data_IF_179500235801
#
_entry.id   IF_179500235801
#
_cell.length_a   1.000
_cell.length_b   1.000
_cell.length_c   1.000
_cell.angle_alpha   90.00
_cell.angle_beta   90.00
_cell.angle_gamma   90.00
#
_symmetry.space_group_name_H-M   'P 1'
#
loop_
_entity.id
_entity.type
_entity.pdbx_description
1 polymer ?
#
# COMPACT_ATOMS: atom_id res chain seq x y z
N UNK A 1 -16.25 -10.36 2.57
CA UNK A 1 -15.49 -10.21 3.48
C UNK A 1 -14.08 -9.93 2.81
N UNK A 2 -13.57 -11.11 1.97
CA UNK A 2 -12.50 -10.50 0.60
C UNK A 2 -11.89 -9.17 0.10
N UNK A 3 -13.39 -8.73 -0.27
CA UNK A 3 -13.57 -7.55 -1.05
C UNK A 3 -12.92 -6.50 0.22
N UNK A 4 -13.02 -6.39 1.44
CA UNK A 4 -12.31 -5.79 2.42
C UNK A 4 -11.42 -5.76 2.77
N UNK A 5 -10.79 -6.92 3.55
CA UNK A 5 -9.14 -7.86 3.00
C UNK A 5 -8.57 -7.27 2.11
N UNK A 6 -8.81 -7.86 0.33
CA UNK A 6 -8.36 -6.53 -0.53
C UNK A 6 -7.89 -5.25 -0.86
N UNK A 7 -9.18 -4.66 -0.23
CA UNK A 7 -9.17 -2.83 -0.08
C UNK A 7 -8.24 -2.64 0.95
N UNK A 8 -7.93 -3.31 2.25
CA UNK A 8 -7.06 -2.84 3.28
C UNK A 8 -5.57 -3.64 3.00
N UNK A 9 -5.54 -4.28 1.97
CA UNK A 9 -4.04 -4.78 1.65
C UNK A 9 -3.31 -3.64 0.56
N UNK A 10 -4.54 -3.30 -0.37
CA UNK A 10 -3.75 -2.82 -1.29
C UNK A 10 -3.69 -1.27 -0.43
N UNK A 11 -4.53 -0.52 0.29
CA UNK A 11 -4.37 0.40 0.67
C UNK A 11 -2.89 0.70 1.70
N UNK A 12 -2.61 -0.50 2.40
CA UNK A 12 -1.14 -1.18 3.19
C UNK A 12 -0.22 -0.84 2.02
N UNK A 13 -0.97 -1.21 0.82
CA UNK A 13 0.37 -0.96 -0.11
C UNK A 13 0.84 0.03 -0.99
N UNK A 14 -0.70 0.66 -0.89
CA UNK A 14 0.26 2.39 -1.14
C UNK A 14 0.88 3.43 0.23
N UNK A 15 0.94 2.79 0.72
CA UNK A 15 1.85 3.16 2.29
C UNK A 15 3.41 2.85 2.33
N UNK A 16 3.65 1.44 2.01
CA UNK A 16 4.77 0.43 2.15
C UNK A 16 4.53 -0.70 0.89
N UNK A 17 5.49 -0.93 -0.07
CA UNK A 17 5.04 -1.71 -1.22
C UNK A 17 5.26 -2.87 -0.24
N UNK A 18 5.75 -3.40 0.50
CA UNK A 18 6.58 -4.40 0.66
C UNK A 18 5.94 -5.25 1.98
N UNK A 19 5.98 -4.31 2.71
CA UNK A 19 4.75 -4.54 4.30
C UNK A 19 3.63 -6.09 3.83
N UNK A 20 2.82 -5.64 2.83
CA UNK A 20 1.80 -6.33 2.09
C UNK A 20 1.79 -7.52 2.12
N UNK A 21 2.98 -7.53 0.56
CA UNK A 21 3.91 -8.79 0.30
C UNK A 21 4.10 -9.57 0.84
N UNK A 22 5.25 -9.01 1.91
CA UNK A 22 5.67 -9.88 2.83
C UNK A 22 4.85 -10.87 3.86
N UNK A 23 3.91 -9.83 4.39
CA UNK A 23 2.92 -10.51 5.12
C UNK A 23 2.53 -11.34 4.54
N UNK A 24 1.43 -11.27 3.23
CA UNK A 24 1.23 -12.18 2.52
C UNK A 24 1.68 -13.82 2.18
N UNK A 25 2.82 -13.57 1.69
CA UNK A 25 4.19 -14.80 1.53
C UNK A 25 4.32 -15.16 2.60
N UNK A 26 4.93 -14.73 4.24
CA UNK A 26 4.81 -15.46 5.10
C UNK A 26 3.27 -16.04 5.26
N UNK A 27 2.34 -15.64 5.57
CA UNK A 27 1.21 -16.35 6.30
C UNK A 27 0.22 -17.60 5.28
N UNK A 28 1.09 -17.21 4.44
CA UNK A 28 0.46 -18.16 3.03
C UNK A 28 1.29 -19.30 3.75
N UNK A 29 2.55 -19.22 3.86
CA UNK A 29 3.72 -20.03 3.40
C UNK A 29 3.51 -20.65 5.24
N UNK A 30 3.25 -20.35 6.38
CA UNK A 30 3.93 -20.61 7.63
C UNK A 30 2.40 -20.64 8.56
N UNK A 31 1.17 -20.14 7.80
CA UNK A 31 0.17 -20.39 8.73
C UNK A 31 -0.77 -20.98 8.11
N UNK A 32 -2.12 -21.01 8.60
CA UNK A 32 -3.62 -21.43 7.97
C UNK A 32 -4.46 -20.24 7.99
N UNK A 33 -3.68 -18.75 8.55
CA UNK A 33 -4.73 -17.52 8.26
C UNK A 33 -5.00 -17.47 6.45
N UNK A 34 -4.01 -17.36 5.72
CA UNK A 34 -3.84 -16.87 4.49
C UNK A 34 -4.05 -18.31 3.53
N UNK A 35 -4.41 -18.54 2.55
CA UNK A 35 -4.77 -19.33 1.62
C UNK A 35 -4.84 -18.67 -0.04
N UNK A 36 -3.01 -18.65 -0.15
CA UNK A 36 -3.28 -18.28 -1.88
C UNK A 36 -3.51 -19.19 -3.30
N UNK A 37 -4.04 -18.72 -3.84
CA UNK A 37 -4.47 -19.59 -5.28
C UNK A 37 -3.45 -19.83 -6.03
N UNK A 38 -3.62 -20.44 -6.85
CA UNK A 38 -2.68 -20.79 -7.64
C UNK A 38 -1.87 -20.15 -8.72
N UNK A 39 -2.24 -19.33 -9.03
CA UNK A 39 -2.00 -17.99 -9.74
C UNK A 39 -0.97 -17.44 -8.89
N UNK A 40 -1.19 -16.90 -7.44
CA UNK A 40 -0.41 -16.53 -6.20
C UNK A 40 0.45 -16.64 -5.32
N UNK A 41 0.63 -18.55 -6.00
CA UNK A 41 1.72 -19.39 -4.80
C UNK A 41 2.81 -19.21 -4.64
N UNK A 42 3.41 -18.60 -6.08
CA UNK A 42 4.35 -18.46 -5.93
C UNK A 42 5.02 -16.96 -4.70
N UNK A 43 4.01 -16.17 -4.20
CA UNK A 43 4.40 -15.85 -2.92
C UNK A 43 4.85 -16.30 -2.02
N UNK A 44 4.76 -17.52 -1.83
CA UNK A 44 5.31 -18.37 -0.90
C UNK A 44 6.61 -18.95 -1.19
N UNK A 45 7.10 -18.72 -2.32
CA UNK A 45 8.44 -19.14 -2.60
C UNK A 45 9.28 -18.66 -1.42
N UNK A 46 10.25 -19.28 -1.31
CA UNK A 46 11.05 -18.68 -0.18
C UNK A 46 12.14 -17.72 -0.35
N UNK A 47 12.30 -17.65 -1.80
CA UNK A 47 13.77 -16.91 -2.44
C UNK A 47 12.71 -15.72 -2.35
N UNK A 48 11.60 -15.62 -2.98
CA UNK A 48 10.56 -14.21 -3.40
C UNK A 48 10.45 -13.57 -1.87
N UNK A 49 10.18 -14.43 -0.76
CA UNK A 49 9.97 -13.79 0.78
C UNK A 49 11.14 -13.19 0.85
N UNK A 50 12.17 -13.81 0.67
CA UNK A 50 13.59 -13.32 1.00
C UNK A 50 14.02 -11.67 0.03
N UNK A 51 13.89 -12.00 -0.99
CA UNK A 51 14.06 -10.67 -2.18
C UNK A 51 13.19 -9.19 -1.77
N UNK A 52 11.74 -9.75 -0.79
CA UNK A 52 10.94 -9.00 -0.95
C UNK A 52 11.14 -8.19 0.81
N UNK A 53 11.80 -9.12 1.55
CA UNK A 53 12.41 -9.08 2.98
C UNK A 53 13.37 -8.18 2.57
N UNK A 54 14.12 -7.84 1.82
CA UNK A 54 15.72 -7.40 1.35
C UNK A 54 15.00 -6.13 1.05
N UNK A 55 14.09 -5.95 -0.28
CA UNK A 55 13.32 -4.80 -0.84
C UNK A 55 12.78 -3.92 0.37
N UNK A 56 12.28 -4.57 1.60
CA UNK A 56 11.08 -3.68 2.61
C UNK A 56 12.54 -3.19 3.34
N UNK A 57 13.59 -3.60 3.85
CA UNK A 57 14.99 -2.93 4.43
C UNK A 57 15.53 -2.24 3.77
N UNK A 58 15.89 -2.25 2.03
CA UNK A 58 16.15 -0.94 1.56
C UNK A 58 15.30 0.09 1.52
N UNK A 59 13.94 0.14 1.17
CA UNK A 59 12.62 0.91 1.37
C UNK A 59 12.55 1.47 2.66
N UNK A 60 12.96 0.63 4.01
CA UNK A 60 13.06 1.29 5.17
C UNK A 60 13.86 2.44 5.52
N UNK A 61 15.33 2.27 4.90
CA UNK A 61 16.76 2.64 5.17
C UNK A 61 16.76 4.15 4.34
N UNK A 62 15.42 3.95 2.49
CA UNK A 62 16.14 4.85 1.74
C UNK A 62 15.00 5.95 2.35
N UNK A 63 13.46 5.62 2.76
CA UNK A 63 12.99 6.83 3.53
C UNK A 63 12.99 7.44 4.49
N UNK A 64 14.48 6.93 5.07
CA UNK A 64 14.89 8.01 6.30
C UNK A 64 15.73 9.25 6.06
N UNK A 65 16.13 8.99 4.74
CA UNK A 65 17.57 9.84 4.40
C UNK A 65 16.86 10.56 3.20
N UNK A 66 16.25 12.18 3.55
CA UNK A 66 15.74 13.28 3.16
C UNK A 66 16.19 13.48 1.36
N UNK A 67 17.58 13.05 0.72
CA UNK A 67 17.65 13.01 -0.41
C UNK A 67 17.25 11.78 -1.57
N UNK A 68 17.68 10.02 -0.38
CA UNK A 68 17.07 9.11 -1.12
C UNK A 68 15.45 8.91 -1.06
N UNK A 69 14.75 9.59 -0.12
CA UNK A 69 13.35 9.42 0.09
C UNK A 69 12.84 10.13 -1.22
N UNK A 70 12.99 11.02 -1.90
CA UNK A 70 12.81 11.52 -2.98
C UNK A 70 12.63 10.48 -4.56
N UNK A 71 14.03 10.27 -4.59
CA UNK A 71 14.00 8.98 -5.55
C UNK A 71 13.45 7.93 -5.27
N UNK A 72 13.38 7.25 -4.10
CA UNK A 72 12.56 6.30 -3.56
C UNK A 72 10.97 6.37 -4.03
N UNK A 73 10.61 7.41 -4.04
CA UNK A 73 9.12 7.81 -3.97
C UNK A 73 8.89 7.93 -5.43
N UNK A 74 9.69 8.00 -6.30
CA UNK A 74 9.52 8.01 -7.66
C UNK A 74 9.65 6.85 -8.24
N UNK A 75 10.38 6.10 -7.76
CA UNK A 75 10.54 4.67 -8.13
C UNK A 75 9.20 3.80 -7.37
N UNK A 76 8.56 4.07 -6.61
CA UNK A 76 7.48 3.66 -5.73
C UNK A 76 6.30 4.20 -6.37
N UNK A 77 6.25 5.15 -7.16
CA UNK A 77 5.00 5.37 -7.95
C UNK A 77 4.56 4.30 -9.01
N UNK A 78 5.12 3.93 -9.06
CA UNK A 78 5.15 1.82 -9.97
C UNK A 78 4.93 0.89 -9.05
N UNK A 79 5.78 0.77 -8.54
CA UNK A 79 6.48 -0.36 -7.24
C UNK A 79 4.97 -0.78 -6.31
N UNK A 80 4.75 0.76 -5.68
CA UNK A 80 3.34 0.46 -4.93
C UNK A 80 2.29 -0.11 -5.60
N UNK A 81 1.45 0.63 -7.06
CA UNK A 81 0.46 0.10 -7.66
C UNK A 81 0.65 -1.28 -7.71
N UNK A 82 1.94 -1.79 -8.51
CA UNK A 82 2.37 -3.35 -8.31
C UNK A 82 1.90 -4.32 -7.45
N UNK A 83 2.18 -3.82 -6.03
CA UNK A 83 2.16 -4.40 -4.84
C UNK A 83 1.01 -4.55 -4.24
N UNK A 84 0.13 -3.30 -4.61
CA UNK A 84 -1.41 -3.22 -4.31
C UNK A 84 -2.29 -4.10 -5.53
N UNK A 85 -1.92 -4.07 -6.53
CA UNK A 85 -2.56 -4.97 -7.36
C UNK A 85 -2.46 -6.28 -7.17
N UNK A 86 -1.53 -6.77 -6.56
CA UNK A 86 -0.82 -8.25 -6.53
C UNK A 86 -1.43 -8.63 -5.33
N UNK A 87 -1.73 -7.92 -4.21
CA UNK A 87 -2.00 -8.53 -2.55
C UNK A 87 -3.55 -8.23 -2.67
N UNK A 88 -4.06 -7.54 -3.38
CA UNK A 88 -5.74 -7.26 -3.81
C UNK A 88 -6.45 -8.30 -4.25
N UNK A 89 -5.45 -8.70 -5.77
CA UNK A 89 -5.96 -9.71 -6.57
C UNK A 89 -5.42 -10.91 -5.79
N UNK A 90 -4.58 -11.66 -5.11
CA UNK A 90 -4.44 -12.86 -4.14
C UNK A 90 -5.57 -12.58 -3.14
N UNK A 91 -5.33 -11.47 -2.10
CA UNK A 91 -6.30 -11.66 -0.81
C UNK A 91 -8.36 -11.89 -1.47
N UNK A 92 -8.22 -11.26 -2.84
CA UNK A 92 -9.91 -11.15 -3.02
C UNK A 92 -9.99 -12.56 -4.22
N UNK A 93 -9.01 -13.45 -4.76
CA UNK A 93 -8.65 -14.56 -5.46
C UNK A 93 -8.96 -15.56 -4.73
N UNK A 94 -9.38 -15.70 -3.57
CA UNK A 94 -9.28 -16.75 -2.55
C UNK A 94 -10.57 -18.39 -3.02
N UNK A 95 -11.33 -17.03 -3.76
CA UNK A 95 -13.19 -18.37 -4.35
C UNK A 95 -13.24 -18.23 -6.11
N UNK A 96 -11.93 -17.68 -6.24
CA UNK A 96 -11.89 -17.77 -8.10
C UNK A 96 -11.44 -18.86 -8.78
N UNK A 97 -11.79 -19.56 -9.30
CA UNK A 97 -10.98 -21.08 -9.64
C UNK A 97 -10.17 -20.72 -10.94
N UNK A 98 -8.60 -20.49 -10.66
CA UNK A 98 -7.49 -20.31 -11.41
C UNK A 98 -7.98 -20.48 -13.18
N UNK A 99 -8.03 -19.66 -14.18
CA UNK A 99 -7.71 -20.11 -15.54
C UNK A 99 -6.59 -19.79 -16.45
N UNK A 100 -6.30 -20.89 -16.76
CA UNK A 100 -4.66 -21.12 -17.23
C UNK A 100 -4.64 -20.32 -18.85
N UNK A 101 -5.77 -19.74 -19.30
CA UNK A 101 -5.35 -19.23 -20.57
C UNK A 101 -5.90 -17.41 -20.68
N UNK A 102 -4.21 -17.05 -21.25
CA UNK A 102 -4.12 -15.71 -21.23
C UNK A 102 -5.34 -14.63 -21.68
N UNK A 103 -6.28 -15.74 -22.31
CA UNK A 103 -7.36 -15.21 -23.58
C UNK A 103 -8.69 -15.16 -22.51
N UNK A 104 -8.55 -16.09 -22.20
CA UNK A 104 -9.99 -16.42 -20.96
C UNK A 104 -9.51 -15.68 -19.89
N UNK A 105 -8.26 -15.50 -19.55
CA UNK A 105 -7.84 -13.95 -18.00
C UNK A 105 -8.82 -12.87 -18.36
N UNK A 106 -8.34 -12.53 -20.01
CA UNK A 106 -8.73 -11.22 -20.38
C UNK A 106 -10.23 -11.00 -19.88
N UNK A 107 -10.99 -12.36 -20.87
CA UNK A 107 -12.33 -12.05 -20.47
C UNK A 107 -13.24 -12.39 -19.63
N UNK A 108 -12.57 -13.29 -18.04
CA UNK A 108 -12.96 -13.67 -17.13
C UNK A 108 -13.24 -12.55 -16.20
N UNK A 109 -12.70 -11.44 -16.37
CA UNK A 109 -13.05 -10.50 -15.12
C UNK A 109 -11.79 -10.58 -14.13
N UNK A 110 -10.66 -11.23 -13.93
CA UNK A 110 -9.93 -11.67 -12.78
C UNK A 110 -8.77 -10.66 -12.64
N UNK A 111 -8.57 -9.78 -13.84
CA UNK A 111 -8.13 -8.72 -13.68
C UNK A 111 -8.64 -7.17 -13.13
N UNK A 112 -9.92 -7.44 -12.96
CA UNK A 112 -10.41 -6.08 -12.72
C UNK A 112 -10.08 -5.44 -10.69
N UNK A 113 -9.61 -7.08 -9.93
CA UNK A 113 -9.62 -7.03 -8.81
C UNK A 113 -7.87 -6.20 -8.43
N UNK A 114 -7.18 -6.97 -9.22
CA UNK A 114 -5.57 -6.35 -9.66
C UNK A 114 -5.43 -4.92 -9.89
N UNK A 115 -6.24 -4.59 -11.05
CA UNK A 115 -7.14 -3.03 -11.04
C UNK A 115 -7.54 -2.55 -9.96
N UNK A 116 -8.13 -2.43 -9.50
CA UNK A 116 -8.62 -2.15 -8.18
C UNK A 116 -7.84 -1.76 -7.04
N UNK A 117 -6.89 -2.70 -6.92
CA UNK A 117 -5.78 -2.59 -5.94
C UNK A 117 -5.19 -1.96 -6.63
N UNK A 118 -4.33 -1.55 -7.77
CA UNK A 118 -3.54 -1.06 -8.14
C UNK A 118 -3.59 0.45 -8.37
N UNK A 119 -4.91 0.72 -8.78
CA UNK A 119 -5.55 2.09 -8.56
C UNK A 119 -5.71 2.39 -7.08
N UNK A 120 -6.21 1.53 -6.05
CA UNK A 120 -6.31 2.08 -4.66
C UNK A 120 -5.26 2.12 -3.97
N UNK A 121 -3.68 1.55 -4.07
CA UNK A 121 -2.35 1.76 -3.69
C UNK A 121 -2.12 3.03 -4.36
N UNK A 122 -2.24 3.22 -5.40
CA UNK A 122 -1.76 4.26 -6.05
C UNK A 122 -2.25 5.61 -5.16
N UNK A 123 -3.54 6.05 -5.35
CA UNK A 123 -4.15 6.81 -4.81
C UNK A 123 -3.79 7.64 -3.57
N UNK A 124 -3.57 6.40 -2.29
CA UNK A 124 -2.96 6.32 -1.35
C UNK A 124 -1.03 6.61 -1.76
N UNK A 125 -0.45 6.10 -2.29
CA UNK A 125 1.01 6.68 -2.33
C UNK A 125 0.77 8.14 -2.88
N UNK A 126 0.08 8.71 -3.99
CA UNK A 126 0.11 10.16 -4.40
C UNK A 126 -0.21 11.05 -3.63
N UNK A 127 -0.97 10.65 -2.24
CA UNK A 127 -1.57 11.70 -1.18
C UNK A 127 -0.16 11.54 -0.45
N UNK A 128 0.76 10.70 -0.07
CA UNK A 128 1.48 10.95 0.52
C UNK A 128 2.88 11.42 0.07
N UNK A 129 3.02 11.49 -1.59
CA UNK A 129 4.42 12.28 -1.72
C UNK A 129 3.89 13.88 -2.12
N UNK A 130 2.24 13.87 -1.76
CA UNK A 130 2.18 15.31 -1.92
C UNK A 130 2.35 15.98 -0.33
N UNK A 131 2.77 15.67 1.00
CA UNK A 131 2.98 15.82 2.11
C UNK A 131 4.35 15.86 2.02
N UNK A 132 5.43 14.62 1.95
CA UNK A 132 6.61 14.80 2.12
C UNK A 132 7.05 15.75 1.90
N UNK A 133 7.59 16.53 0.70
CA UNK A 133 8.66 17.29 0.27
C UNK A 133 8.01 18.57 1.21
N UNK A 134 6.92 19.22 1.50
CA UNK A 134 6.82 20.37 2.20
C UNK A 134 7.61 20.33 3.81
N UNK A 135 6.52 18.83 4.20
CA UNK A 135 7.06 18.85 5.41
C UNK A 135 8.79 18.49 5.85
N UNK A 136 9.16 18.09 4.97
CA UNK A 136 10.58 18.22 4.69
C UNK A 136 11.19 19.07 4.93
N UNK A 137 10.92 20.24 3.69
CA UNK A 137 11.79 21.18 3.73
C UNK A 137 11.37 22.62 5.20
N UNK A 138 10.30 22.07 5.74
CA UNK A 138 9.64 23.02 6.90
C UNK A 138 10.39 22.27 8.37
N UNK A 139 10.92 21.19 8.30
CA UNK A 139 11.88 20.56 9.55
C UNK A 139 13.07 20.62 9.20
N UNK A 140 13.65 20.82 7.92
CA UNK A 140 14.69 20.54 7.79
C UNK A 140 15.34 18.89 7.69
N UNK A 141 14.05 18.12 6.73
CA UNK A 141 14.23 16.94 6.56
C UNK A 141 13.80 15.67 8.17
N UNK A 142 13.49 16.63 8.90
CA UNK A 142 12.90 15.72 10.58
C UNK A 142 12.11 14.99 10.17
N UNK A 143 10.94 15.31 9.17
CA UNK A 143 9.47 14.90 8.99
C UNK A 143 9.92 13.80 8.47
N UNK A 144 10.81 13.54 7.42
CA UNK A 144 11.04 11.82 6.14
C UNK A 144 10.77 10.87 7.88
N UNK A 145 11.91 10.44 8.38
CA UNK A 145 11.81 9.51 9.05
C UNK A 145 10.62 9.32 10.36
N UNK A 146 10.00 10.61 10.45
CA UNK A 146 8.71 10.36 11.72
C UNK A 146 7.87 10.05 10.72
N UNK A 147 7.31 10.31 9.65
CA UNK A 147 6.38 10.01 8.62
C UNK A 147 6.47 8.95 7.86
N UNK A 148 7.83 8.38 7.37
CA UNK A 148 8.28 6.95 7.15
C UNK A 148 7.64 6.06 8.35
N UNK A 149 7.98 6.35 9.53
CA UNK A 149 7.78 5.40 10.72
C UNK A 149 6.84 5.30 10.78
N UNK A 150 5.41 6.48 10.91
CA UNK A 150 4.15 5.98 11.21
C UNK A 150 3.52 5.59 9.55
N UNK A 151 3.85 5.27 8.45
CA UNK A 151 3.39 4.91 7.39
C UNK A 151 3.53 3.78 7.66
N UNK A 152 4.95 2.60 7.36
CA UNK A 152 5.47 1.59 8.33
C UNK A 152 4.27 0.60 9.21
N UNK A 153 3.95 1.67 10.35
CA UNK A 153 3.34 1.38 11.44
C UNK A 153 1.76 1.07 11.21
N UNK A 154 0.98 2.44 10.53
CA UNK A 154 -0.08 2.34 9.81
C UNK A 154 -0.24 0.67 8.83
N UNK A 155 0.80 0.54 8.04
CA UNK A 155 0.93 -0.67 6.77
C UNK A 155 0.92 -1.67 7.92
N UNK A 156 1.33 -2.30 8.82
CA UNK A 156 1.64 -3.31 9.54
C UNK A 156 0.26 -2.88 10.05
N UNK A 157 -0.67 -2.42 10.54
CA UNK A 157 -2.17 -1.98 11.94
C UNK A 157 -2.94 -2.34 10.51
N UNK A 158 -2.89 -2.17 9.45
CA UNK A 158 -3.75 -2.40 8.05
C UNK A 158 -3.87 -3.73 7.75
N UNK A 159 -2.36 -4.46 7.39
CA UNK A 159 -2.40 -5.80 7.12
C UNK A 159 -2.96 -6.59 8.24
N UNK A 160 -2.67 -6.33 9.58
CA UNK A 160 -3.27 -7.28 10.70
C UNK A 160 -5.06 -7.02 10.84
N UNK A 161 -5.14 -5.87 10.47
CA UNK A 161 -6.51 -5.51 10.43
C UNK A 161 -7.33 -6.21 9.40
N UNK A 162 -6.80 -6.25 8.05
CA UNK A 162 -7.32 -6.50 6.61
C UNK A 162 -7.46 -8.39 6.78
N UNK A 163 -6.26 -8.97 7.26
CA UNK A 163 -6.06 -10.48 7.81
C UNK A 163 -7.23 -10.68 9.12
N UNK A 164 -7.03 -10.07 9.95
CA UNK A 164 -7.85 -10.53 11.41
C UNK A 164 -9.52 -10.23 11.34
N UNK A 165 -9.76 -8.89 10.94
CA UNK A 165 -11.25 -8.58 10.59
C UNK A 165 -11.21 -7.55 9.98
N UNK A 166 -11.48 -7.97 8.99
CA UNK A 166 -11.63 -7.40 7.65
C UNK A 166 -12.93 -6.21 7.66
N UNK A 167 -13.72 -6.50 8.08
CA UNK A 167 -14.83 -5.47 8.45
C UNK A 167 -14.28 -3.96 8.96
N UNK A 168 -13.39 -4.24 9.95
CA UNK A 168 -13.22 -2.84 10.41
C UNK A 168 -11.90 -1.87 9.76
N UNK A 169 -11.93 -2.48 8.33
CA UNK A 169 -10.81 -1.92 7.33
C UNK A 169 -11.41 -0.87 6.74
N UNK A 170 -13.15 -1.06 6.52
CA UNK A 170 -13.83 -0.04 6.32
C UNK A 170 -13.91 1.40 6.92
N UNK A 171 -13.96 1.30 8.39
CA UNK A 171 -13.56 2.23 9.32
C UNK A 171 -12.13 2.79 9.34
N UNK A 172 -11.44 1.95 9.20
CA UNK A 172 -9.84 2.38 9.00
C UNK A 172 -9.53 3.44 7.70
N UNK A 173 -9.90 3.05 6.65
CA UNK A 173 -10.25 3.55 5.24
C UNK A 173 -10.99 4.96 5.27
N UNK A 174 -12.37 5.16 6.08
CA UNK A 174 -12.94 6.39 6.67
C UNK A 174 -12.12 7.27 7.46
N UNK A 175 -11.34 6.87 8.38
CA UNK A 175 -10.19 7.47 8.85
C UNK A 175 -9.45 8.00 8.58
N UNK A 176 -8.32 7.15 7.70
CA UNK A 176 -7.51 7.94 6.19
C UNK A 176 -7.93 8.98 5.54
N UNK A 177 -9.14 8.22 4.88
CA UNK A 177 -9.67 9.51 3.73
C UNK A 177 -10.45 11.14 4.58
N UNK A 178 -10.37 11.08 5.93
CA UNK A 178 -11.10 11.72 6.26
C UNK A 178 -9.39 12.52 7.18
N UNK A 179 -8.61 11.99 7.62
CA UNK A 179 -7.25 12.78 7.66
C UNK A 179 -7.10 13.24 6.21
N UNK A 180 -6.57 12.55 5.19
CA UNK A 180 -6.53 13.05 4.00
C UNK A 180 -6.93 14.60 3.86
N UNK A 181 -8.66 14.32 3.71
CA UNK A 181 -9.19 15.04 3.74
C UNK A 181 -9.51 16.71 4.51
N UNK A 182 -8.92 16.34 5.51
CA UNK A 182 -8.36 17.64 6.84
C UNK A 182 -7.64 18.12 6.65
N UNK A 183 -6.44 17.47 6.26
CA UNK A 183 -4.88 18.17 5.92
C UNK A 183 -4.92 18.90 4.58
N UNK A 184 -5.53 18.35 3.75
CA UNK A 184 -5.80 19.60 2.11
C UNK A 184 -6.96 20.57 2.66
N UNK A 185 -7.54 20.32 3.32
CA UNK A 185 -8.37 21.77 3.68
C UNK A 185 -7.83 22.62 4.57
N UNK A 186 -7.02 22.30 5.08
CA UNK A 186 -6.15 22.83 6.15
C UNK A 186 -5.07 23.77 4.99
N UNK A 187 -4.55 23.15 4.20
CA UNK A 187 -3.29 23.43 3.68
C UNK A 187 -4.50 24.97 2.48
N UNK A 188 -5.15 24.70 1.83
CA UNK A 188 -6.10 25.54 0.87
C UNK A 188 -6.14 26.63 2.01
N UNK A 189 -7.21 26.71 3.01
CA UNK A 189 -7.02 27.72 4.03
C UNK A 189 -5.98 28.64 4.27
N UNK A 190 -4.33 28.22 4.50
CA UNK A 190 -3.31 28.77 4.48
C UNK A 190 -2.81 29.39 3.48
N UNK A 191 -3.08 29.09 2.03
CA UNK A 191 -2.66 29.77 0.93
C UNK A 191 -3.70 30.97 0.56
N UNK A 192 -4.79 30.10 0.64
CA UNK A 192 -6.15 31.58 1.07
C UNK A 192 -5.54 32.45 1.80
N UNK A 193 -5.09 32.75 3.07
CA UNK A 193 -4.91 33.60 3.61
C UNK A 193 -3.77 34.38 3.36
N UNK A 194 -2.45 33.67 2.98
CA UNK A 194 -1.52 34.28 1.65
C UNK A 194 -1.72 35.18 1.31
N UNK A 195 -2.62 34.95 0.45
CA UNK A 195 -2.91 35.41 -0.80
C UNK A 195 -3.89 36.66 -0.63
N UNK A 196 -5.10 36.45 0.50
CA UNK A 196 -5.47 38.15 0.80
C UNK A 196 -4.77 38.77 1.79
N UNK A 197 -3.22 38.40 2.09
CA UNK A 197 -2.40 39.78 2.68
C UNK A 197 -1.50 40.51 1.73
N UNK A 198 -1.44 40.04 0.67
CA UNK A 198 -0.85 40.48 -0.86
C UNK A 198 -1.74 41.25 -1.49
#
# INVERSE_FOLDING_TARGET
MELFTGLGLATASGLNAYIPLLAMGLLGRFTHLVHLPHPWAWLTNGWVIAIVAVLLVVEIVADKVPALDSINDTIQTFVRPTSGGIVFGSGTAAQTAAVTDPGAFASSGQWIPVVIGALTALAVSLTKSTVRPVANIATGGIAAPVLSTLEDVASVGLVIIAVVLPVLVVVALVALAWAAVALLRRRKRRNAAVRSAH
#
